data_IF_311278036145
#
_entry.id   IF_311278036145
#
_cell.length_a   1.000
_cell.length_b   1.000
_cell.length_c   1.000
_cell.angle_alpha   90.00
_cell.angle_beta   90.00
_cell.angle_gamma   90.00
#
_symmetry.space_group_name_H-M   'P 1'
#
loop_
_entity.id
_entity.type
_entity.pdbx_description
1 polymer ?
#
# COMPACT_ATOMS: atom_id res chain seq x y z
N UNK A 1 1.92 -16.20 0.46
CA UNK A 1 3.14 -15.83 -0.69
C UNK A 1 4.66 -15.06 -0.38
N UNK A 2 4.15 -13.43 0.06
CA UNK A 2 5.69 -13.17 0.33
C UNK A 2 6.73 -13.74 1.15
N UNK A 3 6.22 -14.24 2.05
CA UNK A 3 7.28 -15.00 3.10
C UNK A 3 7.80 -16.17 2.48
N UNK A 4 7.15 -16.84 1.34
CA UNK A 4 7.61 -17.93 0.82
C UNK A 4 8.68 -17.66 -0.08
N UNK A 5 8.40 -16.57 -0.97
CA UNK A 5 9.28 -15.77 -1.57
C UNK A 5 10.74 -15.51 -1.35
N UNK A 6 10.77 -14.76 -0.08
CA UNK A 6 12.12 -14.40 0.93
C UNK A 6 12.67 -15.62 1.08
N UNK A 7 11.70 -16.66 1.84
CA UNK A 7 12.80 -17.62 1.81
C UNK A 7 13.44 -18.81 0.76
N UNK A 8 13.04 -17.95 -0.09
CA UNK A 8 14.33 -19.20 -1.19
C UNK A 8 14.81 -17.44 -2.41
N UNK A 9 15.21 -16.75 -1.37
CA UNK A 9 16.31 -15.66 -1.43
C UNK A 9 15.57 -14.50 -2.70
N UNK A 10 14.19 -14.73 -2.80
CA UNK A 10 13.73 -13.21 -3.38
C UNK A 10 13.59 -12.31 -2.23
N UNK A 11 12.98 -11.30 -3.14
CA UNK A 11 12.57 -9.38 -2.26
C UNK A 11 11.57 -9.51 -3.11
N UNK A 12 10.44 -9.88 -1.80
CA UNK A 12 8.64 -9.85 -2.34
C UNK A 12 8.65 -8.21 -2.36
N UNK A 13 7.46 -7.40 -2.93
CA UNK A 13 7.06 -6.00 -2.42
C UNK A 13 5.33 -7.05 -2.28
N UNK A 14 5.13 -6.46 -0.51
CA UNK A 14 3.62 -7.12 -0.38
C UNK A 14 3.11 -5.59 -0.75
N UNK A 15 1.88 -6.22 -2.15
CA UNK A 15 0.45 -5.23 -2.18
C UNK A 15 -0.16 -4.99 -0.79
N UNK A 16 -0.95 -3.91 -0.47
CA UNK A 16 -1.57 -3.76 0.09
C UNK A 16 -2.94 -2.57 -0.33
N UNK A 17 -3.95 -4.02 -0.37
CA UNK A 17 -5.36 -2.89 -0.84
C UNK A 17 -6.51 -2.65 0.26
N UNK A 18 -6.89 -1.46 0.06
CA UNK A 18 -7.90 -0.72 1.17
C UNK A 18 -9.55 -1.25 0.79
N UNK A 19 -9.59 -1.89 -0.54
CA UNK A 19 -10.78 -2.16 -0.90
C UNK A 19 -11.55 -3.75 -0.04
N UNK A 20 -10.34 -5.02 0.06
CA UNK A 20 -10.39 -6.09 0.71
C UNK A 20 -10.82 -5.91 2.26
N UNK A 21 -9.75 -4.86 3.04
CA UNK A 21 -9.62 -4.85 4.23
C UNK A 21 -9.99 -3.80 4.94
N UNK A 22 -10.36 -3.72 6.10
CA UNK A 22 -10.51 -2.84 7.52
C UNK A 22 -8.65 -2.24 7.83
N UNK A 23 -8.86 -1.13 8.59
CA UNK A 23 -7.63 -0.50 9.15
C UNK A 23 -6.97 -2.05 10.22
N UNK A 24 -8.19 -2.49 11.05
CA UNK A 24 -7.50 -3.35 11.58
C UNK A 24 -7.19 -4.74 10.90
N UNK A 25 -7.56 -5.37 10.13
CA UNK A 25 -7.06 -6.26 9.37
C UNK A 25 -5.30 -5.64 8.56
N UNK A 26 -5.50 -4.37 7.94
CA UNK A 26 -4.20 -3.87 7.46
C UNK A 26 -3.00 -4.07 8.28
N UNK A 27 -3.20 -3.03 9.30
CA UNK A 27 -2.20 -3.06 10.21
C UNK A 27 -2.18 -4.61 10.53
N UNK A 28 -3.11 -5.42 11.33
CA UNK A 28 -2.45 -6.32 11.62
C UNK A 28 -1.03 -7.59 10.15
N UNK A 29 -1.62 -7.23 9.03
CA UNK A 29 -1.21 -7.45 8.21
C UNK A 29 0.24 -6.93 7.92
N UNK A 30 0.60 -5.63 8.46
CA UNK A 30 1.76 -4.87 8.33
C UNK A 30 2.62 -5.51 9.19
N UNK A 31 2.27 -5.46 10.48
CA UNK A 31 2.58 -5.95 11.55
C UNK A 31 3.35 -7.84 11.36
N UNK A 32 2.82 -8.28 10.36
CA UNK A 32 2.47 -9.62 10.24
C UNK A 32 4.03 -9.49 9.37
N UNK A 33 3.50 -8.77 8.35
CA UNK A 33 5.10 -8.61 7.31
C UNK A 33 5.98 -8.13 7.68
N UNK A 34 5.93 -7.35 8.80
CA UNK A 34 7.41 -6.89 9.65
C UNK A 34 8.19 -8.05 9.99
N UNK A 35 7.74 -8.65 10.71
CA UNK A 35 7.73 -10.01 11.77
C UNK A 35 8.64 -11.34 10.85
N UNK A 36 7.64 -11.30 10.03
CA UNK A 36 8.06 -11.89 8.27
C UNK A 36 9.72 -11.34 7.46
N UNK A 37 10.24 -10.17 8.37
CA UNK A 37 11.16 -9.17 7.44
C UNK A 37 11.13 -8.87 6.20
N UNK A 38 9.03 -9.12 5.95
CA UNK A 38 9.07 -7.81 4.57
C UNK A 38 9.12 -6.33 4.52
N UNK A 39 10.27 -6.01 3.77
CA UNK A 39 10.34 -4.91 3.77
C UNK A 39 9.77 -3.40 2.97
N UNK A 40 9.49 -4.04 1.72
CA UNK A 40 8.85 -3.52 0.58
C UNK A 40 7.47 -3.33 0.45
N UNK A 41 6.75 -2.35 0.66
CA UNK A 41 5.26 -3.02 0.65
C UNK A 41 4.72 -1.40 -0.24
N UNK A 42 3.63 -1.94 -1.06
CA UNK A 42 3.28 -0.91 -2.29
C UNK A 42 1.57 -0.82 -2.06
N UNK A 43 1.36 0.33 -1.20
CA UNK A 43 -0.37 0.78 -0.95
C UNK A 43 -1.00 0.88 -2.33
N UNK A 44 -2.48 0.48 -2.09
CA UNK A 44 -3.27 0.50 -3.32
C UNK A 44 -5.00 0.99 -2.45
N UNK A 45 -5.51 1.55 -3.31
CA UNK A 45 -6.88 1.82 -2.61
C UNK A 45 -7.46 0.03 -3.07
N UNK A 46 -7.06 0.04 -4.69
CA UNK A 46 -8.00 -0.81 -4.95
C UNK A 46 -8.87 -0.18 -5.64
N UNK A 47 -9.60 -1.66 -6.92
CA UNK A 47 -10.73 -0.77 -8.30
C UNK A 47 -11.69 -1.29 -7.09
N UNK A 48 -12.87 -1.04 -7.30
CA UNK A 48 -14.27 -1.18 -7.55
C UNK A 48 -14.57 -3.04 -7.72
N UNK A 49 -15.15 -3.63 -6.73
CA UNK A 49 -15.06 -5.23 -7.15
C UNK A 49 -15.91 -5.33 -8.19
N UNK A 50 -16.92 -4.75 -8.63
CA UNK A 50 -17.92 -4.97 -9.98
C UNK A 50 -16.83 -5.24 -11.03
N UNK A 51 -15.23 -4.79 -11.31
CA UNK A 51 -15.29 -4.98 -12.40
C UNK A 51 -14.55 -6.23 -12.08
N UNK A 52 -14.68 -6.90 -11.18
CA UNK A 52 -13.66 -8.10 -10.93
C UNK A 52 -14.71 -9.59 -10.94
N UNK A 53 -14.19 -10.77 -11.11
CA UNK A 53 -14.65 -11.81 -11.00
C UNK A 53 -15.82 -12.26 -9.93
N UNK A 54 -15.96 -11.07 -8.73
CA UNK A 54 -17.07 -11.24 -7.96
C UNK A 54 -17.62 -10.24 -7.78
N UNK A 55 -18.25 -9.23 -8.81
CA UNK A 55 -19.29 -8.44 -8.89
C UNK A 55 -20.39 -8.02 -7.49
N UNK A 56 -20.82 -9.01 -6.87
CA UNK A 56 -21.30 -8.96 -5.76
C UNK A 56 -20.69 -8.76 -4.41
N UNK A 57 -19.22 -8.80 -4.41
CA UNK A 57 -18.39 -8.86 -3.55
C UNK A 57 -18.62 -7.31 -2.42
N UNK A 58 -18.78 -7.07 -1.49
CA UNK A 58 -18.68 -5.75 -0.47
C UNK A 58 -17.08 -5.18 -0.54
N UNK A 59 -17.21 -4.37 -1.42
CA UNK A 59 -15.88 -3.59 -0.60
C UNK A 59 -15.90 -3.14 0.36
N UNK A 60 -14.39 -2.71 1.16
CA UNK A 60 -14.53 -2.30 2.75
C UNK A 60 -14.13 -0.56 2.10
N UNK A 61 -12.91 -0.74 2.08
CA UNK A 61 -12.36 0.82 1.48
C UNK A 61 -12.64 1.51 2.89
N UNK A 62 -12.32 1.36 3.93
CA UNK A 62 -12.26 1.82 4.99
C UNK A 62 -10.76 3.14 4.97
N UNK A 63 -9.71 2.70 4.52
CA UNK A 63 -8.59 3.13 4.12
C UNK A 63 -8.05 3.31 2.91
N UNK A 64 -8.10 4.30 1.75
CA UNK A 64 -7.85 4.73 0.75
C UNK A 64 -5.75 4.53 0.52
N UNK A 65 -5.50 4.54 -0.70
CA UNK A 65 -3.50 4.40 -0.93
C UNK A 65 -3.28 5.47 0.29
N UNK A 66 -3.74 6.61 0.73
CA UNK A 66 -2.87 7.87 1.16
C UNK A 66 -2.99 7.18 3.08
N UNK A 67 -4.10 6.39 3.47
CA UNK A 67 -4.59 6.18 4.85
C UNK A 67 -3.85 5.02 5.16
N UNK A 68 -3.53 4.04 4.20
CA UNK A 68 -2.52 2.90 4.31
C UNK A 68 -1.04 3.19 4.08
N UNK A 69 -0.71 4.30 3.58
CA UNK A 69 0.77 5.02 3.22
C UNK A 69 0.96 5.87 4.84
N UNK A 70 0.17 6.28 5.21
CA UNK A 70 -0.31 7.01 6.85
C UNK A 70 0.14 6.16 8.08
N UNK A 71 -0.72 4.44 7.84
CA UNK A 71 -0.51 3.90 8.97
C UNK A 71 0.67 2.81 8.92
N UNK A 72 1.43 2.60 7.71
CA UNK A 72 2.26 2.12 7.85
C UNK A 72 3.44 3.40 8.29
N UNK A 73 3.44 4.13 7.98
CA UNK A 73 4.54 5.38 9.09
C UNK A 73 4.08 5.46 10.33
N UNK A 74 2.71 5.21 10.79
CA UNK A 74 2.98 5.31 12.31
C UNK A 74 3.28 3.79 12.78
N UNK A 75 2.89 2.74 12.17
CA UNK A 75 3.12 1.86 12.74
C UNK A 75 4.96 1.99 12.84
N UNK A 76 5.92 2.20 11.56
CA UNK A 76 6.90 2.61 11.58
C UNK A 76 7.63 3.60 12.70
N UNK A 77 6.95 4.32 13.53
CA UNK A 77 7.35 5.12 14.35
C UNK A 77 6.71 4.51 15.60
N UNK A 78 6.31 3.06 15.89
CA UNK A 78 6.44 2.44 17.33
C UNK A 78 4.88 2.43 17.85
N UNK A 79 3.78 2.82 17.14
CA UNK A 79 2.56 3.44 17.73
C UNK A 79 1.23 3.20 16.46
N UNK A 80 0.28 2.18 17.29
CA UNK A 80 -0.79 2.00 16.43
C UNK A 80 -1.79 2.97 16.17
N UNK A 81 -2.32 3.07 14.95
CA UNK A 81 -3.45 4.25 14.96
C UNK A 81 -4.73 4.30 15.94
N UNK A 82 -4.57 3.68 17.21
CA UNK A 82 -5.32 4.42 18.15
C UNK A 82 -4.14 4.93 19.38
N UNK A 83 -2.68 4.94 19.28
CA UNK A 83 -2.31 5.63 20.00
C UNK A 83 -1.21 4.71 21.15
N UNK A 84 -1.58 3.41 21.11
CA UNK A 84 -0.84 1.86 21.95
C UNK A 84 0.38 2.31 21.13
N UNK A 85 1.01 1.93 22.32
CA UNK A 85 2.61 1.42 21.61
C UNK A 85 2.83 0.45 21.56
N UNK A 86 3.50 -0.37 20.55
CA UNK A 86 4.30 -1.35 19.37
C UNK A 86 5.22 -2.11 20.55
N UNK A 87 4.88 -2.92 20.92
CA UNK A 87 6.62 -4.02 21.02
C UNK A 87 7.48 -4.04 20.25
N UNK A 88 8.50 -2.95 19.62
CA UNK A 88 9.29 -2.94 18.06
C UNK A 88 8.64 -1.96 17.20
N UNK A 89 8.64 -2.07 16.15
CA UNK A 89 8.33 -1.64 14.87
C UNK A 89 8.70 -1.97 13.35
N UNK A 90 7.63 -2.30 12.74
CA UNK A 90 8.07 -2.82 11.39
C UNK A 90 8.69 -1.68 10.57
N UNK A 91 9.61 -2.01 9.92
CA UNK A 91 10.81 -1.20 8.75
C UNK A 91 9.67 -1.62 7.16
N UNK A 92 9.48 -0.72 6.39
CA UNK A 92 9.29 -0.49 5.02
C UNK A 92 9.76 0.33 4.25
N UNK A 93 9.95 0.17 3.28
CA UNK A 93 9.90 0.37 2.24
C UNK A 93 9.14 0.85 1.32
N UNK A 94 8.46 2.17 1.34
CA UNK A 94 6.72 2.39 1.29
C UNK A 94 7.15 2.48 -0.47
N UNK A 95 5.61 2.20 -1.03
CA UNK A 95 5.52 2.44 -2.87
C UNK A 95 4.13 2.35 -3.14
N UNK A 96 3.86 3.32 -4.04
CA UNK A 96 2.53 3.26 -4.37
C UNK A 96 2.37 3.45 -5.98
N UNK A 97 1.33 3.57 -6.49
CA UNK A 97 0.89 3.57 -7.97
C UNK A 97 0.63 4.88 -8.51
N UNK A 98 1.17 5.15 -9.63
CA UNK A 98 0.54 6.10 -10.43
C UNK A 98 0.23 6.10 -11.94
N UNK A 99 -0.32 6.98 -12.29
CA UNK A 99 -1.22 6.74 -14.05
C UNK A 99 -0.51 7.63 -14.44
N UNK A 100 0.59 7.74 -15.26
CA UNK A 100 0.99 8.85 -15.99
C UNK A 100 0.23 9.77 -17.19
N UNK A 101 -0.58 8.30 -17.87
CA UNK A 101 -0.91 8.43 -19.49
C UNK A 101 -2.58 8.95 -18.84
N UNK A 102 -2.87 9.31 -17.56
CA UNK A 102 -4.23 9.91 -17.34
C UNK A 102 -4.29 11.31 -17.43
N UNK A 103 -4.91 12.16 -18.36
CA UNK A 103 -4.96 13.74 -18.38
C UNK A 103 -5.76 13.96 -17.55
N UNK A 104 -5.80 14.80 -17.01
CA UNK A 104 -4.50 16.61 -17.26
C UNK A 104 -3.75 15.59 -16.33
N UNK A 105 -2.52 15.83 -17.10
CA UNK A 105 -1.10 15.07 -15.93
C UNK A 105 -0.84 16.19 -14.60
N UNK A 106 -1.31 17.20 -14.70
CA UNK A 106 -1.08 17.94 -13.24
C UNK A 106 -2.16 17.39 -12.34
N UNK A 107 -2.79 16.75 -12.28
CA UNK A 107 -3.62 15.99 -11.56
C UNK A 107 -2.98 15.06 -10.83
N UNK A 108 -2.68 14.19 -11.58
CA UNK A 108 -1.46 12.38 -11.40
C UNK A 108 -0.44 12.90 -10.60
N UNK A 109 0.32 14.61 -11.08
CA UNK A 109 1.39 14.92 -10.47
C UNK A 109 1.20 15.39 -8.69
N UNK A 110 -0.04 15.63 -8.71
CA UNK A 110 -0.82 16.43 -7.58
C UNK A 110 -0.84 15.33 -6.44
N UNK A 111 -1.66 14.47 -7.04
CA UNK A 111 -2.02 12.85 -6.63
C UNK A 111 -0.91 12.43 -6.05
N UNK A 112 0.23 12.39 -6.85
CA UNK A 112 1.65 11.88 -6.72
C UNK A 112 2.58 12.56 -5.24
N UNK A 113 2.24 14.28 -5.43
CA UNK A 113 3.04 14.84 -4.41
C UNK A 113 1.97 14.11 -2.84
N UNK A 114 0.54 14.07 -3.25
CA UNK A 114 0.08 13.52 -1.90
C UNK A 114 0.58 12.13 -1.39
N UNK A 115 0.54 11.28 -2.37
CA UNK A 115 1.44 9.89 -1.96
C UNK A 115 2.85 10.26 -1.35
N UNK A 116 4.00 10.94 -2.00
CA UNK A 116 5.27 11.26 -1.39
C UNK A 116 5.34 11.72 0.02
N UNK A 117 4.12 12.62 0.17
CA UNK A 117 3.53 13.41 1.44
C UNK A 117 3.70 12.38 2.46
N UNK A 118 2.47 11.07 2.46
CA UNK A 118 2.29 10.16 2.86
C UNK A 118 3.02 9.31 2.96
N UNK A 119 4.26 9.09 2.63
CA UNK A 119 5.37 8.46 2.89
C UNK A 119 5.68 7.49 1.72
N UNK A 120 5.52 7.73 0.56
CA UNK A 120 6.05 6.99 -0.69
C UNK A 120 7.04 7.31 -1.05
N UNK A 121 8.21 6.31 -1.41
CA UNK A 121 9.53 6.61 -1.45
C UNK A 121 9.78 5.93 -3.11
N UNK A 122 8.68 5.21 -3.64
CA UNK A 122 8.59 4.82 -4.49
C UNK A 122 7.56 4.83 -5.48
N UNK A 123 7.44 4.24 -6.93
CA UNK A 123 6.18 4.34 -7.35
C UNK A 123 6.45 3.45 -8.60
N UNK A 124 4.92 2.76 -8.93
CA UNK A 124 4.55 1.73 -9.89
C UNK A 124 3.90 2.13 -10.92
N UNK A 125 4.19 2.20 -12.09
CA UNK A 125 3.23 3.02 -12.93
C UNK A 125 2.12 1.98 -13.46
N UNK A 126 1.18 2.12 -13.83
CA UNK A 126 0.29 1.44 -14.63
C UNK A 126 1.48 1.11 -16.55
N UNK A 127 1.09 0.31 -17.37
CA UNK A 127 1.47 0.00 -18.06
C UNK A 127 1.64 1.12 -19.25
N UNK A 128 2.51 1.45 -19.96
CA UNK A 128 2.98 2.65 -20.37
C UNK A 128 3.21 2.29 -22.00
N UNK A 129 2.72 2.63 -22.81
CA UNK A 129 2.92 2.33 -23.94
C UNK A 129 3.18 3.16 -25.31
N UNK A 130 3.33 4.37 -24.58
CA UNK A 130 3.46 5.51 -25.84
C UNK A 130 4.96 6.33 -24.49
N UNK A 131 5.84 6.55 -25.98
CA UNK A 131 6.92 7.74 -25.31
C UNK A 131 6.32 8.87 -24.77
N UNK A 132 6.49 9.80 -23.63
CA UNK A 132 6.41 10.63 -23.17
C UNK A 132 7.39 11.71 -23.48
#
# INVERSE_FOLDING_TARGET
TCKLLKDVGLEPVLQMTGRDRNRIAIQGEMLSAGVFGIKNMLALTGDHTVVGDHPQAKGVFDLDCIGILQTAETLMGGKDLVGNELKGSPEFYLGASVTPEYAPIEIQLMKMQKKINAGAKFFQTQAVYEKI
#
